data_IF_362590091524
#
_entry.id   IF_362590091524
#
_cell.length_a   1.000
_cell.length_b   1.000
_cell.length_c   1.000
_cell.angle_alpha   90.00
_cell.angle_beta   90.00
_cell.angle_gamma   90.00
#
_symmetry.space_group_name_H-M   'P 1'
#
loop_
_entity.id
_entity.type
_entity.pdbx_description
1 polymer ?
#
# COMPACT_ATOMS: atom_id res chain seq x y z
N UNK A 1 11.71 -14.03 -14.39
CA UNK A 1 10.41 -14.82 -14.39
C UNK A 1 9.39 -14.31 -13.94
N UNK A 2 9.64 -13.42 -12.86
CA UNK A 2 8.39 -12.57 -12.06
C UNK A 2 7.63 -11.57 -13.16
N UNK A 3 8.71 -10.89 -13.42
CA UNK A 3 8.35 -10.03 -13.86
C UNK A 3 7.81 -9.42 -15.66
N UNK A 4 7.38 -11.03 -16.48
CA UNK A 4 6.27 -11.16 -17.27
C UNK A 4 5.10 -11.58 -16.42
N UNK A 5 4.76 -12.00 -15.35
CA UNK A 5 3.60 -11.94 -14.52
C UNK A 5 2.94 -10.80 -14.09
N UNK A 6 4.12 -9.95 -13.53
CA UNK A 6 3.70 -8.41 -13.30
C UNK A 6 3.30 -7.40 -14.32
N UNK A 7 4.10 -7.89 -15.40
CA UNK A 7 3.76 -6.90 -16.99
C UNK A 7 2.17 -7.40 -17.61
N UNK A 8 1.85 -9.10 -17.39
CA UNK A 8 0.75 -9.65 -17.72
C UNK A 8 -0.34 -9.02 -16.42
N UNK A 9 0.08 -8.64 -15.32
CA UNK A 9 -1.31 -7.63 -14.43
C UNK A 9 -1.40 -6.15 -14.52
N UNK A 10 0.03 -5.13 -15.37
CA UNK A 10 -0.11 -4.21 -15.31
C UNK A 10 -1.22 -4.41 -17.12
N UNK A 11 -0.59 -5.24 -18.11
CA UNK A 11 -1.57 -4.83 -18.77
C UNK A 11 -2.94 -4.88 -18.66
N UNK A 12 -3.46 -5.67 -18.02
CA UNK A 12 -5.22 -5.70 -17.72
C UNK A 12 -5.03 -4.74 -16.88
N UNK A 13 -4.56 -4.66 -16.20
CA UNK A 13 -5.26 -2.68 -15.16
C UNK A 13 -4.90 -1.40 -16.48
N UNK A 14 -4.23 -1.67 -17.42
CA UNK A 14 -4.16 -0.78 -18.65
C UNK A 14 -5.20 -0.65 -19.22
N UNK A 15 -5.78 -1.96 -19.35
CA UNK A 15 -6.82 -2.37 -20.47
C UNK A 15 -8.14 -2.01 -19.66
N UNK A 16 -8.17 -2.13 -18.09
CA UNK A 16 -9.09 -1.62 -17.52
C UNK A 16 -9.21 -0.47 -17.32
N UNK A 17 -8.00 0.45 -17.59
CA UNK A 17 -8.15 1.67 -17.23
C UNK A 17 -8.56 2.87 -18.67
N UNK A 18 -8.08 1.73 -19.69
CA UNK A 18 -8.75 2.28 -20.85
C UNK A 18 -10.41 2.48 -21.03
N UNK A 19 -11.14 1.81 -20.56
CA UNK A 19 -12.67 1.38 -19.95
C UNK A 19 -13.00 2.39 -19.15
N UNK A 20 -12.43 3.09 -18.63
CA UNK A 20 -12.99 4.56 -17.76
C UNK A 20 -13.08 3.68 -16.80
N UNK A 21 -12.59 2.63 -16.13
CA UNK A 21 -12.44 2.03 -14.98
C UNK A 21 -11.40 2.20 -13.82
N UNK A 22 -11.51 2.98 -12.94
CA UNK A 22 -10.72 3.36 -11.53
C UNK A 22 -9.75 2.15 -11.64
N UNK A 23 -8.54 2.09 -11.51
CA UNK A 23 -7.80 1.30 -11.03
C UNK A 23 -7.21 1.75 -10.08
N UNK A 24 -6.29 0.45 -9.25
CA UNK A 24 -5.24 1.13 -7.98
C UNK A 24 -3.96 -0.53 -8.13
N UNK A 25 -3.18 0.27 -8.29
CA UNK A 25 -1.51 -0.70 -8.27
C UNK A 25 -0.46 -0.53 -7.14
N UNK A 26 -0.71 -1.58 -5.99
CA UNK A 26 -0.25 -1.23 -4.88
C UNK A 26 0.99 -2.48 -4.86
N UNK A 27 2.08 -2.45 -4.60
CA UNK A 27 3.10 -3.54 -3.62
C UNK A 27 2.94 -3.35 -2.28
N UNK A 28 2.49 -4.40 -1.62
CA UNK A 28 2.84 -4.05 0.04
C UNK A 28 4.06 -5.06 0.08
N UNK A 29 4.32 -4.40 1.30
CA UNK A 29 5.52 -5.45 2.38
C UNK A 29 4.92 -6.18 2.98
N UNK A 30 5.86 -7.57 3.29
CA UNK A 30 5.42 -8.10 4.37
C UNK A 30 6.27 -10.09 4.33
N UNK A 31 5.86 -10.90 5.17
CA UNK A 31 5.95 -11.97 5.33
C UNK A 31 5.01 -12.79 4.57
N UNK A 32 5.17 -14.32 4.53
CA UNK A 32 4.70 -15.47 3.78
C UNK A 32 4.43 -16.38 5.55
N UNK A 33 3.35 -16.53 5.75
CA UNK A 33 3.12 -17.01 7.00
C UNK A 33 2.14 -18.12 6.85
N UNK A 34 2.72 -19.82 7.14
CA UNK A 34 1.20 -20.57 6.79
C UNK A 34 0.87 -20.66 5.13
N UNK A 35 1.89 -20.49 4.23
CA UNK A 35 0.95 -20.09 2.48
C UNK A 35 0.13 -18.66 2.34
N UNK A 36 0.28 -17.74 3.48
CA UNK A 36 -0.38 -16.62 3.14
C UNK A 36 -0.13 -15.04 3.17
N UNK A 37 0.24 -14.61 2.65
CA UNK A 37 0.79 -13.42 2.76
C UNK A 37 0.30 -12.91 3.58
N UNK A 38 1.10 -12.13 4.62
CA UNK A 38 1.02 -11.46 5.86
C UNK A 38 1.48 -9.76 5.43
N UNK A 39 0.69 -8.73 4.97
CA UNK A 39 1.22 -6.97 4.87
C UNK A 39 2.08 -6.64 6.66
N UNK A 40 2.60 -5.94 6.43
CA UNK A 40 3.61 -5.46 7.45
C UNK A 40 5.03 -5.97 7.67
N UNK A 41 5.95 -4.96 8.34
CA UNK A 41 7.43 -5.65 9.21
C UNK A 41 7.31 -5.45 10.37
N UNK A 42 8.35 -5.64 11.11
CA UNK A 42 8.89 -5.67 12.33
C UNK A 42 8.90 -3.69 12.39
N UNK A 43 8.39 -3.20 13.83
CA UNK A 43 8.89 -1.90 13.99
C UNK A 43 10.34 -1.16 13.52
N UNK A 44 10.95 -1.99 13.87
CA UNK A 44 12.02 -1.67 13.49
C UNK A 44 12.70 -1.24 12.00
N UNK A 45 12.10 -2.40 11.49
CA UNK A 45 12.62 -2.51 10.01
C UNK A 45 11.57 -1.29 9.35
N UNK A 46 10.49 -0.85 9.69
CA UNK A 46 9.34 0.53 9.44
C UNK A 46 10.19 1.33 9.65
N UNK A 47 10.91 1.67 11.14
CA UNK A 47 11.23 2.83 11.66
C UNK A 47 12.35 3.54 10.65
N UNK A 48 13.31 2.11 10.35
CA UNK A 48 14.66 2.34 9.36
C UNK A 48 14.12 2.75 7.99
N UNK A 49 13.34 2.32 7.41
CA UNK A 49 12.76 2.45 5.90
C UNK A 49 12.18 4.00 5.81
N UNK A 50 11.13 4.00 6.92
CA UNK A 50 10.72 5.75 7.30
C UNK A 50 11.87 6.47 6.79
N UNK A 51 12.59 6.51 7.94
CA UNK A 51 14.27 7.42 8.42
C UNK A 51 14.89 7.33 6.93
N UNK A 52 15.43 6.55 6.34
CA UNK A 52 15.71 6.25 5.08
C UNK A 52 14.95 7.55 3.85
N UNK A 53 13.83 7.47 4.12
CA UNK A 53 12.78 8.48 3.60
C UNK A 53 12.99 9.91 3.28
N UNK A 54 12.53 10.04 5.11
CA UNK A 54 12.85 11.15 6.11
C UNK A 54 14.38 12.16 4.94
N UNK A 55 15.56 11.66 5.27
CA UNK A 55 16.87 12.05 4.70
C UNK A 55 16.68 11.99 3.58
N UNK A 56 16.19 11.31 2.15
CA UNK A 56 16.11 11.20 1.20
C UNK A 56 15.99 12.72 0.22
N UNK A 57 16.76 13.13 -0.39
CA UNK A 57 16.36 14.68 -1.14
C UNK A 57 15.44 13.97 -2.24
N UNK A 58 14.63 12.91 -2.60
CA UNK A 58 14.12 12.14 -4.08
C UNK A 58 12.32 12.23 -3.34
N UNK A 59 11.90 12.68 -2.46
CA UNK A 59 10.48 12.30 -1.92
C UNK A 59 9.50 13.74 -1.52
N UNK A 60 8.86 14.15 -2.02
CA UNK A 60 8.10 14.92 -1.38
C UNK A 60 6.92 14.46 -0.30
N UNK A 61 7.64 15.42 0.95
CA UNK A 61 7.12 14.80 2.56
C UNK A 61 5.72 15.32 3.07
N UNK A 62 4.90 14.26 2.71
CA UNK A 62 3.38 14.48 3.25
C UNK A 62 3.09 14.42 4.34
N UNK A 63 2.08 15.57 5.43
CA UNK A 63 2.20 15.35 6.75
C UNK A 63 1.15 13.62 7.01
N UNK A 64 0.77 13.63 8.63
CA UNK A 64 0.27 12.61 9.12
C UNK A 64 -0.90 12.94 9.02
N UNK A 65 -1.85 11.37 8.20
CA UNK A 65 -2.99 11.54 8.11
C UNK A 65 -3.43 10.50 9.03
N UNK A 66 -4.82 10.77 9.57
CA UNK A 66 -5.45 9.64 10.46
C UNK A 66 -7.28 9.59 9.74
N UNK A 67 -7.44 8.21 9.76
CA UNK A 67 -8.19 7.75 9.09
C UNK A 67 -8.64 6.46 9.85
N UNK A 68 -10.09 6.24 9.74
CA UNK A 68 -11.14 5.30 10.24
C UNK A 68 -11.50 4.26 9.16
N UNK A 69 -10.99 2.73 8.84
CA UNK A 69 -12.02 2.47 8.08
C UNK A 69 -12.85 0.91 8.04
N UNK A 70 -13.65 1.63 8.16
CA UNK A 70 -15.07 0.73 8.40
C UNK A 70 -15.16 -0.35 6.97
N UNK A 71 -15.55 -1.63 7.57
CA UNK A 71 -15.28 -2.79 6.43
C UNK A 71 -16.56 -3.12 6.40
N UNK A 72 -17.72 -2.63 5.27
CA UNK A 72 -19.33 -2.69 5.74
C UNK A 72 -19.97 -3.81 4.18
N UNK A 73 -18.47 -4.87 4.24
CA UNK A 73 -19.20 -5.55 2.91
C UNK A 73 -17.51 -6.30 2.50
N UNK A 74 -18.04 -7.10 1.80
CA UNK A 74 -17.12 -8.12 1.24
C UNK A 74 -15.58 -7.31 0.59
N UNK A 75 -16.07 -6.24 0.13
CA UNK A 75 -15.12 -5.27 -1.16
C UNK A 75 -15.22 -3.78 -0.63
N UNK A 76 -15.99 -4.20 0.07
CA UNK A 76 -16.73 -2.61 0.32
C UNK A 76 -16.33 -1.81 1.46
N UNK A 77 -15.74 -0.60 1.76
CA UNK A 77 -15.26 -0.11 2.85
C UNK A 77 -15.65 2.03 2.77
N UNK A 78 -15.80 2.49 3.86
CA UNK A 78 -16.52 3.35 4.65
C UNK A 78 -14.85 3.95 4.95
N UNK A 79 -14.14 4.69 4.63
CA UNK A 79 -13.03 5.51 5.24
C UNK A 79 -13.17 6.99 5.05
N UNK A 80 -13.01 7.32 6.86
CA UNK A 80 -13.34 8.45 7.07
C UNK A 80 -12.20 8.87 7.53
N UNK A 81 -11.71 10.05 7.08
CA UNK A 81 -10.45 10.93 7.38
C UNK A 81 -10.57 11.92 8.47
N UNK A 82 -9.99 12.09 9.11
CA UNK A 82 -9.68 13.11 10.29
C UNK A 82 -8.81 14.01 9.96
N UNK A 83 -8.92 15.35 10.25
CA UNK A 83 -7.91 16.26 10.81
C UNK A 83 -7.46 16.40 12.24
N UNK A 84 -6.50 17.24 12.01
CA UNK A 84 -6.18 17.43 13.49
C UNK A 84 -6.45 18.82 14.06
N UNK A 85 -7.59 19.04 15.50
CA UNK A 85 -7.55 18.11 15.82
C UNK A 85 -9.32 17.43 15.67
N UNK A 86 -9.43 16.41 15.29
CA UNK A 86 -10.39 15.39 15.00
C UNK A 86 -11.57 15.69 14.18
N UNK A 87 -11.91 16.70 13.60
CA UNK A 87 -12.95 17.24 12.49
C UNK A 87 -12.69 16.27 11.67
N UNK A 88 -13.93 15.79 11.05
CA UNK A 88 -13.96 14.73 9.86
C UNK A 88 -13.83 15.85 8.80
N UNK A 89 -12.45 15.08 7.82
CA UNK A 89 -12.49 16.20 6.20
C UNK A 89 -12.66 15.76 5.74
N UNK A 90 -12.87 13.74 5.28
CA UNK A 90 -13.42 13.54 4.51
C UNK A 90 -14.51 12.15 4.59
N UNK A 91 -15.42 11.81 4.02
CA UNK A 91 -15.70 10.62 4.15
C UNK A 91 -16.33 9.76 2.45
N UNK A 92 -14.94 8.77 2.04
CA UNK A 92 -15.48 7.60 1.01
C UNK A 92 -15.65 6.46 1.07
N UNK A 93 -16.62 6.31 0.53
CA UNK A 93 -17.01 5.19 0.31
C UNK A 93 -17.17 4.09 -1.12
N UNK A 94 -16.16 3.14 -1.11
CA UNK A 94 -15.42 2.90 -2.03
C UNK A 94 -15.61 1.12 -2.08
N UNK A 95 -15.48 0.86 -3.06
CA UNK A 95 -15.59 -0.96 -3.54
C UNK A 95 -14.55 -1.29 -4.33
N UNK A 96 -13.32 -1.84 -3.17
CA UNK A 96 -12.34 -2.30 -3.75
C UNK A 96 -12.10 -3.74 -4.18
N UNK A 97 -12.25 -4.05 -5.53
CA UNK A 97 -11.90 -5.45 -5.71
C UNK A 97 -10.60 -5.82 -6.42
N UNK A 98 -10.31 -7.00 -5.70
CA UNK A 98 -9.08 -7.60 -6.28
C UNK A 98 -9.45 -7.64 -8.14
N UNK A 99 -8.64 -7.23 -8.67
CA UNK A 99 -8.35 -8.05 -10.42
C UNK A 99 -7.14 -9.29 -10.46
N UNK A 100 -6.43 -9.14 -9.34
CA UNK A 100 -4.97 -9.99 -9.79
C UNK A 100 -4.22 -9.91 -8.41
N UNK A 101 -3.36 -10.62 -8.20
CA UNK A 101 -1.78 -10.46 -7.10
C UNK A 101 -1.01 -11.29 -7.50
N UNK A 102 0.12 -11.29 -7.20
CA UNK A 102 1.40 -12.00 -7.42
C UNK A 102 2.65 -11.60 -5.92
N UNK A 103 2.71 -13.04 -5.31
CA UNK A 103 3.29 -12.66 -4.15
C UNK A 103 4.85 -13.33 -4.47
N UNK A 104 5.54 -12.39 -4.44
CA UNK A 104 6.74 -12.44 -4.38
C UNK A 104 7.78 -12.73 -3.31
N UNK A 105 8.28 -13.97 -2.85
CA UNK A 105 9.35 -13.77 -1.56
C UNK A 105 10.66 -14.20 -1.98
N UNK A 106 11.58 -13.13 -1.03
CA UNK A 106 12.68 -13.01 -0.90
C UNK A 106 13.45 -13.69 -0.72
N UNK A 107 14.84 -13.57 -0.74
CA UNK A 107 16.03 -14.76 -0.14
C UNK A 107 16.20 -13.74 1.24
N UNK A 108 15.48 -12.73 1.79
CA UNK A 108 16.33 -12.19 2.89
C UNK A 108 16.12 -12.78 4.10
N UNK A 109 16.62 -12.50 4.97
CA UNK A 109 16.57 -13.47 6.12
C UNK A 109 15.50 -13.42 7.47
N UNK A 110 15.35 -12.27 7.30
CA UNK A 110 13.55 -11.95 7.81
C UNK A 110 12.35 -12.31 7.29
N UNK A 111 12.48 -13.27 6.21
CA UNK A 111 11.53 -13.63 5.26
C UNK A 111 10.80 -12.77 4.43
N UNK A 112 11.39 -11.86 4.00
CA UNK A 112 10.71 -10.76 3.58
C UNK A 112 9.32 -10.71 2.23
N UNK A 113 8.52 -10.65 1.86
CA UNK A 113 8.08 -11.18 0.46
C UNK A 113 7.20 -9.56 0.18
N UNK A 114 7.17 -9.64 -1.19
CA UNK A 114 6.46 -8.64 -1.58
C UNK A 114 4.99 -8.98 -2.55
N UNK A 115 3.80 -8.35 -2.17
CA UNK A 115 2.52 -8.95 -2.59
C UNK A 115 2.45 -7.08 -3.70
N UNK A 116 2.47 -7.52 -5.06
CA UNK A 116 2.19 -6.78 -6.42
C UNK A 116 0.22 -7.58 -6.59
N UNK A 117 -0.45 -5.89 -6.30
CA UNK A 117 -1.89 -6.34 -6.56
C UNK A 117 -2.22 -5.31 -7.46
N UNK A 118 -3.22 -5.90 -8.30
CA UNK A 118 -4.13 -4.85 -8.96
C UNK A 118 -5.39 -4.89 -8.69
N UNK A 119 -6.02 -3.71 -8.26
CA UNK A 119 -7.76 -3.66 -7.51
C UNK A 119 -8.14 -2.97 -8.81
N UNK A 120 -9.72 -2.91 -8.68
CA UNK A 120 -10.30 -1.86 -9.43
C UNK A 120 -10.98 -1.10 -7.95
N UNK A 121 -10.92 0.28 -8.02
CA UNK A 121 -11.39 0.92 -6.77
C UNK A 121 -12.94 1.86 -7.28
N UNK A 122 -13.92 1.17 -7.11
CA UNK A 122 -15.54 2.30 -7.67
C UNK A 122 -15.70 2.77 -6.20
N UNK A 123 -15.72 4.54 -6.58
CA UNK A 123 -16.81 4.70 -5.87
C UNK A 123 -18.08 4.72 -5.99
N UNK A 124 -19.18 4.43 -4.41
CA UNK A 124 -19.88 4.19 -4.45
C UNK A 124 -21.08 5.07 -4.02
N UNK A 125 -22.25 5.25 -4.14
CA UNK A 125 -23.16 6.31 -3.81
C UNK A 125 -23.44 6.36 -2.30
N UNK A 126 -23.48 7.88 -1.95
CA UNK A 126 -23.32 8.08 -0.49
C UNK A 126 -25.15 7.45 0.72
N UNK A 127 -24.55 6.25 0.95
CA UNK A 127 -26.20 5.79 1.34
C UNK A 127 -26.22 6.12 3.31
N UNK A 128 -25.61 7.20 3.40
CA UNK A 128 -25.40 7.87 4.91
C UNK A 128 -24.58 6.97 5.28
N UNK A 129 -24.19 7.47 6.83
CA UNK A 129 -22.53 6.94 7.77
C UNK A 129 -23.00 5.45 8.63
N UNK A 130 -24.24 4.93 8.45
CA UNK A 130 -24.86 3.88 9.07
C UNK A 130 -23.68 2.47 8.71
N UNK A 131 -22.59 2.60 9.82
CA UNK A 131 -21.74 1.56 9.55
C UNK A 131 -22.69 0.35 11.06
N UNK A 132 -23.20 -0.43 10.75
CA UNK A 132 -23.30 -1.65 12.00
C UNK A 132 -22.36 -2.25 11.64
N UNK A 133 -21.35 -3.16 12.53
CA UNK A 133 -20.98 -4.39 12.83
C UNK A 133 -19.59 -4.44 11.48
N UNK A 134 -18.82 -5.30 11.90
CA UNK A 134 -17.36 -5.45 11.32
C UNK A 134 -16.22 -4.91 11.71
N UNK A 135 -15.30 -5.12 11.06
CA UNK A 135 -13.84 -5.03 11.15
C UNK A 135 -13.42 -3.51 10.87
N UNK A 136 -12.60 -3.38 11.71
CA UNK A 136 -12.33 -1.86 11.71
C UNK A 136 -10.90 -1.45 11.87
N UNK A 137 -10.38 -0.54 11.30
CA UNK A 137 -9.43 -0.21 11.30
C UNK A 137 -8.61 1.45 11.29
N UNK A 138 -8.20 1.60 12.55
CA UNK A 138 -7.44 3.25 12.86
C UNK A 138 -5.99 3.17 11.98
N UNK A 139 -5.95 4.02 11.44
CA UNK A 139 -5.02 4.16 10.22
C UNK A 139 -4.21 5.36 10.79
N UNK A 140 -2.66 5.11 11.25
CA UNK A 140 -2.12 6.66 10.58
C UNK A 140 -0.78 6.19 9.85
N UNK A 141 -1.17 7.24 9.13
CA UNK A 141 -0.06 7.08 7.54
C UNK A 141 0.25 8.63 7.24
N UNK A 142 1.90 7.93 6.89
CA UNK A 142 2.32 9.17 6.12
C UNK A 142 3.13 8.39 4.81
N UNK A 143 2.88 9.99 3.68
CA UNK A 143 2.81 9.22 2.36
C UNK A 143 4.25 10.20 1.88
N UNK A 144 5.14 9.36 1.12
CA UNK A 144 6.22 10.36 0.08
C UNK A 144 6.21 9.92 -0.99
N UNK A 145 5.52 11.04 -1.28
CA UNK A 145 5.76 11.37 -3.14
C UNK A 145 6.79 11.21 -4.03
N UNK A 146 7.36 10.49 -4.98
CA UNK A 146 8.64 10.17 -5.81
C UNK A 146 7.31 10.65 -7.55
N UNK A 147 8.41 11.63 -7.51
CA UNK A 147 8.35 11.91 -9.40
C UNK A 147 9.23 11.23 -10.37
N UNK A 148 8.55 11.04 -11.68
CA UNK A 148 9.58 10.31 -12.42
C UNK A 148 9.03 10.70 -13.66
N UNK A 149 10.42 10.85 -14.44
CA UNK A 149 10.92 10.82 -15.62
C UNK A 149 10.13 12.32 -16.29
N UNK A 150 9.69 13.41 -15.26
CA UNK A 150 9.25 14.59 -15.87
C UNK A 150 7.75 14.32 -14.89
N UNK A 151 7.38 13.25 -14.44
CA UNK A 151 6.23 13.16 -14.40
C UNK A 151 5.61 13.29 -12.80
N UNK A 152 4.33 14.38 -11.83
CA UNK A 152 4.94 15.05 -10.48
C UNK A 152 3.73 13.62 -9.83
N UNK A 153 4.47 13.54 -9.07
CA UNK A 153 3.45 12.30 -7.95
C UNK A 153 3.06 11.02 -8.58
N UNK A 154 4.36 10.07 -9.25
CA UNK A 154 4.27 9.24 -10.00
C UNK A 154 4.18 8.12 -8.79
N UNK A 155 5.15 7.72 -7.52
CA UNK A 155 4.55 6.82 -7.03
C UNK A 155 4.52 7.71 -5.82
N UNK A 156 3.84 6.65 -4.61
CA UNK A 156 3.64 7.19 -3.34
C UNK A 156 4.55 6.13 -2.54
N UNK A 157 4.99 6.47 -1.91
CA UNK A 157 5.59 5.29 -0.59
C UNK A 157 4.73 5.75 0.96
N UNK A 158 3.69 4.39 1.35
CA UNK A 158 2.79 4.62 2.33
C UNK A 158 3.30 4.24 3.66
N UNK A 159 3.38 4.77 4.34
CA UNK A 159 3.94 4.08 5.95
C UNK A 159 2.88 3.90 6.97
N UNK A 160 2.31 3.18 6.71
CA UNK A 160 1.09 3.59 7.44
C UNK A 160 1.13 2.42 9.07
N UNK A 161 0.84 3.02 10.15
CA UNK A 161 0.79 2.62 11.67
C UNK A 161 -0.79 1.67 11.50
N UNK A 162 -1.60 0.81 11.98
CA UNK A 162 -2.87 0.06 11.83
C UNK A 162 -2.99 -0.50 12.81
N UNK A 163 -4.34 -0.05 13.71
CA UNK A 163 -4.28 -1.10 15.09
C UNK A 163 -6.44 -1.66 14.40
N UNK A 164 -6.32 -2.89 14.50
CA UNK A 164 -7.51 -3.49 14.05
C UNK A 164 -8.87 -3.85 15.21
N UNK A 165 -10.00 -3.33 14.87
CA UNK A 165 -10.49 -3.46 16.46
C UNK A 165 -12.16 -3.98 15.57
N UNK A 166 -12.95 -4.24 16.95
CA UNK A 166 -14.36 -4.84 16.27
C UNK A 166 -15.04 -3.42 16.20
N UNK A 167 -14.80 -2.63 16.55
CA UNK A 167 -15.42 -0.92 16.60
C UNK A 167 -14.29 0.26 16.43
N UNK A 168 -14.66 1.38 16.08
CA UNK A 168 -14.11 2.67 16.35
C UNK A 168 -13.44 2.63 17.87
N UNK A 169 -14.01 2.77 19.18
CA UNK A 169 -13.90 2.57 20.41
C UNK A 169 -12.84 1.58 20.92
N UNK A 170 -13.02 0.28 19.94
CA UNK A 170 -11.84 -0.80 20.45
C UNK A 170 -10.57 -0.21 19.62
N UNK A 171 -10.80 -0.15 18.47
CA UNK A 171 -9.56 0.35 17.84
C UNK A 171 -8.34 1.69 17.97
N UNK A 172 -9.36 2.49 18.86
CA UNK A 172 -8.53 3.39 19.25
C UNK A 172 -8.11 3.17 20.61
N UNK A 173 -8.84 2.31 21.56
CA UNK A 173 -8.02 1.96 22.52
C UNK A 173 -6.97 1.06 22.13
N UNK A 174 -6.87 0.12 22.07
CA UNK A 174 -5.73 -0.09 20.95
C UNK A 174 -4.29 0.35 20.95
N UNK A 175 -4.72 1.61 19.51
CA UNK A 175 -4.10 2.81 19.48
C UNK A 175 -3.30 3.31 21.25
N UNK A 176 -4.59 3.54 21.89
CA UNK A 176 -3.90 3.77 23.30
C UNK A 176 -2.72 3.02 23.91
N UNK A 177 -2.97 1.60 24.03
CA UNK A 177 -2.53 1.00 24.93
C UNK A 177 -1.78 -0.75 24.65
N UNK A 178 -1.76 -0.75 22.93
CA UNK A 178 -1.66 -2.18 22.46
C UNK A 178 -0.07 -1.97 22.10
N UNK A 179 0.87 -3.26 21.96
CA UNK A 179 1.88 -3.67 21.34
C UNK A 179 1.55 -4.26 19.88
N UNK A 180 0.05 -4.26 19.88
CA UNK A 180 -0.29 -5.01 18.36
C UNK A 180 -0.37 -4.20 16.88
N UNK A 181 -0.05 -3.18 17.25
CA UNK A 181 0.36 -2.29 16.02
C UNK A 181 1.00 -2.91 14.77
N UNK A 182 0.21 -3.11 13.76
CA UNK A 182 1.11 -3.59 12.90
C UNK A 182 1.30 -2.21 11.56
N UNK A 183 2.56 -2.59 11.44
CA UNK A 183 3.50 -1.69 10.69
C UNK A 183 3.50 -1.85 9.06
N UNK A 184 2.77 -1.06 8.35
CA UNK A 184 2.43 -1.30 6.91
C UNK A 184 3.24 -0.39 5.98
N UNK A 185 4.04 -0.72 4.87
CA UNK A 185 4.53 -0.07 3.89
C UNK A 185 4.08 -0.76 2.62
N UNK A 186 3.97 0.22 2.00
CA UNK A 186 2.81 0.12 0.26
C UNK A 186 3.45 1.44 -0.66
N UNK A 187 3.93 0.85 -1.48
CA UNK A 187 4.57 1.70 -3.07
C UNK A 187 3.03 1.37 -3.53
N UNK A 188 2.52 2.63 -4.17
CA UNK A 188 1.58 2.87 -5.22
C UNK A 188 2.09 3.52 -6.38
N UNK A 189 1.27 3.55 -7.46
CA UNK A 189 1.32 3.71 -8.50
C UNK A 189 0.55 5.09 -8.83
N UNK A 190 0.41 6.04 -8.52
CA UNK A 190 -0.67 7.07 -8.52
C UNK A 190 -1.14 8.16 -9.65
N UNK A 191 -0.36 8.01 -10.47
CA UNK A 191 -0.08 9.08 -11.92
C UNK A 191 -1.00 8.19 -13.13
N UNK A 192 -2.06 8.55 -13.22
CA UNK A 192 -3.03 7.64 -14.27
C UNK A 192 -2.34 7.94 -15.71
N UNK A 193 -1.77 9.02 -15.52
CA UNK A 193 -1.07 9.23 -16.56
C UNK A 193 0.01 9.07 -17.47
N UNK A 194 0.72 8.64 -16.22
CA UNK A 194 2.03 7.71 -16.73
C UNK A 194 1.99 6.08 -16.64
N UNK A 195 0.80 6.04 -16.05
CA UNK A 195 0.32 4.56 -16.46
C UNK A 195 -0.32 4.14 -17.75
N UNK A 196 -0.71 5.37 -18.25
CA UNK A 196 -1.03 5.19 -19.47
C UNK A 196 0.30 5.53 -20.67
N UNK A 197 1.04 5.95 -20.83
CA UNK A 197 2.29 6.50 -21.32
C UNK A 197 3.41 5.55 -21.14
N UNK A 198 3.45 5.23 -19.80
CA UNK A 198 4.87 3.63 -19.65
C UNK A 198 4.48 2.45 -20.48
N UNK A 199 5.46 1.65 -21.06
CA UNK A 199 5.21 0.41 -21.29
C UNK A 199 4.83 -0.57 -20.31
N UNK A 200 4.19 -1.45 -20.06
CA UNK A 200 3.62 -2.11 -18.77
C UNK A 200 5.13 -3.26 -18.24
N UNK A 201 6.32 -3.26 -19.08
CA UNK A 201 7.26 -3.94 -18.70
C UNK A 201 8.40 -2.96 -17.92
N UNK A 202 8.32 -1.76 -18.53
CA UNK A 202 9.32 -0.68 -17.80
C UNK A 202 8.33 -0.28 -16.54
N UNK A 203 7.54 -0.06 -16.58
CA UNK A 203 6.30 0.12 -14.89
C UNK A 203 6.88 -1.26 -13.97
N UNK A 204 6.76 -2.43 -14.43
CA UNK A 204 7.13 -3.35 -13.84
C UNK A 204 8.62 -3.40 -12.82
N UNK A 205 9.57 -2.96 -13.88
CA UNK A 205 10.99 -3.30 -13.62
C UNK A 205 10.89 -1.66 -12.60
N UNK A 206 10.52 -0.77 -12.53
CA UNK A 206 10.30 0.62 -11.96
C UNK A 206 9.72 0.24 -10.98
N UNK A 207 8.25 -0.45 -10.19
CA UNK A 207 8.02 -0.72 -9.42
C UNK A 207 8.33 -1.45 -8.47
N UNK A 208 9.47 -2.76 -9.33
CA UNK A 208 9.79 -4.24 -8.50
C UNK A 208 11.19 -3.17 -7.74
N UNK A 209 11.65 -2.50 -9.44
CA UNK A 209 12.97 -1.72 -8.67
C UNK A 209 13.41 -0.98 -7.36
N UNK A 210 12.26 0.05 -7.44
CA UNK A 210 11.80 0.82 -6.25
C UNK A 210 11.36 0.31 -4.58
N UNK A 211 10.49 -1.12 -4.74
CA UNK A 211 10.69 -1.87 -4.05
C UNK A 211 11.80 -2.83 -3.19
N UNK A 212 12.30 -2.96 -4.28
CA UNK A 212 14.21 -3.71 -3.95
C UNK A 212 15.14 -2.97 -3.09
N UNK A 213 15.11 -0.99 -4.05
CA UNK A 213 16.21 -0.41 -3.59
C UNK A 213 15.83 0.22 -2.00
N UNK A 214 14.56 -0.29 -1.14
CA UNK A 214 14.13 -0.49 -0.15
C UNK A 214 15.44 -1.12 0.76
N UNK A 215 15.58 -1.84 0.44
CA UNK A 215 17.03 -3.02 1.58
C UNK A 215 18.08 -2.98 0.18
N UNK A 216 18.30 -1.90 0.05
CA UNK A 216 19.78 -1.62 -0.58
C UNK A 216 21.06 -1.51 0.26
N UNK A 217 20.68 -1.02 1.24
CA UNK A 217 21.90 -1.11 2.32
C UNK A 217 22.77 -2.02 2.68
N UNK A 218 21.71 -3.38 2.65
CA UNK A 218 21.73 -5.14 3.37
C UNK A 218 22.24 -4.96 1.89
N UNK A 219 22.06 -5.21 0.80
CA UNK A 219 22.69 -5.33 -0.59
C UNK A 219 24.00 -4.81 -0.92
N UNK A 220 24.60 -3.63 -0.22
CA UNK A 220 26.12 -3.28 -0.30
C UNK A 220 26.78 -3.74 0.76
N UNK A 221 25.94 -4.58 1.71
CA UNK A 221 26.94 -5.11 2.67
C UNK A 221 27.32 -6.65 2.01
N UNK A 222 26.73 -6.94 0.31
CA UNK A 222 26.45 -8.62 0.26
C UNK A 222 25.46 -9.16 0.39
N UNK A 223 24.50 -9.17 0.97
CA UNK A 223 23.36 -9.55 0.87
C UNK A 223 22.57 -9.68 -0.59
N UNK A 224 22.60 -10.85 -1.24
CA UNK A 224 21.80 -10.71 -2.46
C UNK A 224 20.17 -10.83 -1.89
N UNK A 225 18.79 -10.02 -2.91
CA UNK A 225 17.78 -9.83 -2.79
C UNK A 225 17.48 -9.95 -3.92
N UNK A 226 17.25 -11.60 -3.68
CA UNK A 226 16.67 -12.49 -5.04
C UNK A 226 14.81 -12.59 -4.76
N UNK A 227 14.25 -12.19 -5.77
CA UNK A 227 12.67 -12.43 -5.63
C UNK A 227 12.30 -13.73 -6.77
N UNK A 228 11.68 -14.65 -5.79
CA UNK A 228 11.28 -15.79 -6.60
C UNK A 228 9.08 -15.76 -6.56
N UNK A 229 8.37 -16.02 -7.75
CA UNK A 229 7.45 -16.25 -7.62
C UNK A 229 7.05 -17.48 -6.85
N UNK A 230 6.12 -17.00 -5.86
CA UNK A 230 5.63 -17.95 -5.12
C UNK A 230 3.82 -18.52 -5.57
#
# INVERSE_FOLDING_TARGET
>A
MYIKKVTALLDEAKKLHKQDIPVEIEVRIGSIENGTFKAGVPRGRYNMMMDWFQQSNLTTTGNWTTSIAHFTGKHERCIITKDTPGSVKNIELVEKKPVGSIILSSNHPEGIALRFCVYTEKPLPNKGTVTTGGMVRYRQRKSYSIDSKGYENTFSFDFTQVWQGTSERNAKELHRHSKDTRFEIELELTNNTYLEDMSSNYLADSIIGKCVSLFQHEMEVGRAFDLTVV
#
